data_IF_826764079457
#
_entry.id   IF_826764079457
#
_cell.length_a   1.000
_cell.length_b   1.000
_cell.length_c   1.000
_cell.angle_alpha   90.00
_cell.angle_beta   90.00
_cell.angle_gamma   90.00
#
_symmetry.space_group_name_H-M   'P 1'
#
loop_
_entity.id
_entity.type
_entity.pdbx_description
1 polymer ?
#
# COMPACT_ATOMS: atom_id res chain seq x y z
N UNK A 1 4.22 -6.71 0.11
CA UNK A 1 3.30 -7.40 1.30
C UNK A 1 4.04 -6.46 2.74
N UNK A 2 2.50 -5.62 2.84
CA UNK A 2 2.54 -4.28 4.39
C UNK A 2 3.80 -4.93 5.24
N UNK A 3 3.97 -5.98 5.44
CA UNK A 3 4.85 -6.29 6.96
C UNK A 3 6.29 -5.90 6.47
N UNK A 4 6.87 -5.67 4.87
CA UNK A 4 8.14 -4.98 4.51
C UNK A 4 8.55 -3.65 5.28
N UNK A 5 7.08 -2.81 5.57
CA UNK A 5 7.27 -1.50 6.49
C UNK A 5 7.62 -1.35 7.75
N UNK A 6 7.38 -3.09 8.19
CA UNK A 6 7.69 -2.76 9.83
C UNK A 6 9.00 -3.33 10.44
N UNK A 7 9.61 -3.55 11.31
CA UNK A 7 10.63 -3.73 11.90
C UNK A 7 10.30 -5.38 12.61
N UNK A 8 11.12 -6.20 12.35
CA UNK A 8 10.88 -7.68 12.74
C UNK A 8 10.95 -7.63 14.20
N UNK A 9 11.84 -6.92 14.82
CA UNK A 9 12.08 -6.86 15.96
C UNK A 9 10.57 -6.58 16.73
N UNK A 10 10.06 -5.42 17.10
CA UNK A 10 9.07 -4.70 17.70
C UNK A 10 7.98 -4.17 16.66
N UNK A 11 7.74 -4.79 15.53
CA UNK A 11 6.70 -3.89 15.24
C UNK A 11 5.98 -2.53 15.14
N UNK A 12 7.04 -1.73 15.03
CA UNK A 12 7.02 -0.16 14.39
C UNK A 12 7.64 0.27 13.01
N UNK A 13 7.01 1.04 12.86
CA UNK A 13 7.35 1.34 11.52
C UNK A 13 8.68 1.39 11.23
N UNK A 14 9.46 1.10 9.95
CA UNK A 14 10.62 1.63 9.88
C UNK A 14 10.71 3.12 9.34
N UNK A 15 12.43 3.83 9.75
CA UNK A 15 12.26 5.20 9.52
C UNK A 15 12.19 5.21 8.25
N UNK A 16 11.80 6.74 8.04
CA UNK A 16 11.31 7.49 6.98
C UNK A 16 11.84 7.15 5.69
N UNK A 17 13.09 7.29 6.00
CA UNK A 17 14.38 6.78 4.53
C UNK A 17 14.37 5.50 4.07
N UNK A 18 14.28 4.49 4.59
CA UNK A 18 14.03 2.73 4.60
C UNK A 18 12.99 2.54 3.67
N UNK A 19 11.59 3.08 4.38
CA UNK A 19 10.13 3.06 3.24
C UNK A 19 10.26 3.74 2.42
N UNK A 20 10.91 5.09 2.21
CA UNK A 20 10.97 6.00 0.54
C UNK A 20 11.93 4.87 -0.30
N UNK A 21 12.93 4.26 0.48
CA UNK A 21 13.45 3.42 -0.65
C UNK A 21 12.78 2.17 -1.06
N UNK A 22 12.20 1.55 0.16
CA UNK A 22 11.09 0.17 -0.19
C UNK A 22 9.88 0.56 -1.44
N UNK A 23 9.75 1.64 -1.25
CA UNK A 23 8.68 1.92 -2.06
C UNK A 23 8.68 2.42 -3.51
N UNK A 24 10.07 3.04 -3.85
CA UNK A 24 10.64 3.88 -4.99
C UNK A 24 11.33 2.46 -5.89
N UNK A 25 12.08 1.95 -4.96
CA UNK A 25 12.59 0.68 -5.30
C UNK A 25 11.39 -0.35 -6.45
N UNK A 26 10.02 -0.10 -6.28
CA UNK A 26 8.43 -0.37 -7.17
C UNK A 26 7.89 0.47 -8.05
N UNK A 27 9.05 1.67 -7.71
CA UNK A 27 8.29 2.75 -9.16
C UNK A 27 6.93 3.25 -8.30
N UNK A 28 6.78 3.22 -6.51
CA UNK A 28 5.83 4.15 -6.66
C UNK A 28 6.62 5.26 -5.39
N UNK A 29 5.99 6.33 -6.13
CA UNK A 29 6.69 7.60 -5.87
C UNK A 29 5.49 8.51 -6.17
N UNK A 30 5.83 9.85 -5.33
CA UNK A 30 4.69 10.81 -4.70
C UNK A 30 4.08 11.67 -5.77
N UNK A 31 5.03 11.71 -7.14
CA UNK A 31 3.96 12.10 -8.04
C UNK A 31 3.12 11.18 -8.99
N UNK A 32 2.71 10.20 -8.57
CA UNK A 32 1.64 9.12 -9.42
C UNK A 32 0.59 8.62 -8.11
N UNK A 33 -0.45 8.83 -8.68
CA UNK A 33 -1.49 8.59 -8.52
C UNK A 33 -1.16 6.93 -7.58
N UNK A 34 -1.69 7.08 -6.54
CA UNK A 34 -1.28 5.33 -5.69
C UNK A 34 -3.13 4.81 -5.33
N UNK A 35 -3.04 3.91 -5.77
CA UNK A 35 -4.01 3.00 -4.95
C UNK A 35 -3.36 1.77 -4.72
N UNK A 36 -3.61 1.17 -2.86
CA UNK A 36 -3.44 0.45 -2.31
C UNK A 36 -5.06 -0.51 -2.09
N UNK A 37 -4.64 -2.18 -2.51
CA UNK A 37 -5.60 -2.91 -1.75
C UNK A 37 -5.04 -3.85 -1.47
N UNK A 38 -6.05 -5.36 -0.42
CA UNK A 38 -5.48 -6.28 -0.35
C UNK A 38 -6.64 -7.29 -0.93
N UNK A 39 -7.40 -8.02 0.48
CA UNK A 39 -8.07 -8.91 0.40
C UNK A 39 -9.43 -8.37 0.70
N UNK A 40 -9.44 -6.82 1.67
CA UNK A 40 -10.74 -6.62 2.61
C UNK A 40 -10.19 -5.57 2.98
N UNK A 41 -9.23 -4.51 2.35
CA UNK A 41 -8.90 -3.36 3.17
C UNK A 41 -8.08 -3.39 4.74
N UNK A 42 -7.92 -4.22 5.11
CA UNK A 42 -7.27 -4.43 6.56
C UNK A 42 -5.42 -4.17 6.69
N UNK A 43 -5.09 -4.35 5.28
CA UNK A 43 -3.59 -4.43 5.15
C UNK A 43 -2.65 -3.24 4.38
N UNK A 44 -3.95 -3.14 3.64
CA UNK A 44 -3.49 -1.92 2.70
C UNK A 44 -4.22 -0.29 3.64
N UNK A 45 -4.80 -0.22 4.90
CA UNK A 45 -4.63 0.77 5.31
C UNK A 45 -3.48 1.07 5.67
N UNK A 46 -2.67 0.12 6.49
CA UNK A 46 -1.23 0.44 7.08
C UNK A 46 -0.50 0.66 5.86
N UNK A 47 -0.52 0.28 4.69
CA UNK A 47 0.24 0.86 3.58
C UNK A 47 0.09 2.48 3.02
N UNK A 48 -1.40 2.91 3.06
CA UNK A 48 -2.16 3.95 2.73
C UNK A 48 -1.51 4.80 3.70
N UNK A 49 -1.63 4.52 5.48
CA UNK A 49 -0.53 5.29 6.68
C UNK A 49 0.59 5.76 6.09
N UNK A 50 1.30 4.88 5.86
CA UNK A 50 2.65 4.94 5.35
C UNK A 50 2.91 5.80 4.46
N UNK A 51 2.36 5.38 3.56
CA UNK A 51 2.66 6.03 2.23
C UNK A 51 1.91 7.94 2.48
N UNK A 52 1.14 7.29 2.76
CA UNK A 52 -0.07 9.05 3.15
C UNK A 52 0.42 10.11 3.97
N UNK A 53 0.82 9.34 5.26
CA UNK A 53 1.17 10.48 6.80
C UNK A 53 2.60 10.27 6.93
N UNK A 54 3.06 9.22 6.77
CA UNK A 54 4.60 9.05 7.04
C UNK A 54 5.80 9.45 5.91
N UNK A 55 5.29 9.63 4.96
CA UNK A 55 5.84 9.67 4.00
C UNK A 55 5.69 11.21 3.11
N UNK A 56 4.65 11.01 3.01
CA UNK A 56 3.73 12.76 2.84
C UNK A 56 3.44 12.53 1.51
N UNK A 57 2.71 11.39 0.85
CA UNK A 57 2.12 11.24 -0.73
C UNK A 57 1.01 11.81 -0.94
N UNK A 58 1.14 13.17 -1.78
CA UNK A 58 0.02 13.85 -1.45
C UNK A 58 -1.50 12.77 -1.87
N UNK A 59 -1.48 12.18 -3.40
CA UNK A 59 -2.33 11.40 -3.72
C UNK A 59 -2.41 9.76 -3.82
N UNK A 60 -2.82 9.66 -2.55
CA UNK A 60 -2.66 8.17 -1.88
C UNK A 60 -4.57 7.58 -1.65
N UNK A 61 -5.06 6.85 -2.23
CA UNK A 61 -6.54 5.92 -1.97
C UNK A 61 -6.70 4.53 -1.36
N UNK A 62 -7.12 4.40 -0.32
CA UNK A 62 -7.07 2.84 -0.02
C UNK A 62 -8.57 2.53 -0.68
N UNK A 63 -7.96 0.93 -1.30
CA UNK A 63 -9.54 0.49 -1.55
C UNK A 63 -10.31 -0.50 -1.18
N UNK A 64 -10.81 -0.39 -0.18
CA UNK A 64 -11.79 -0.97 0.69
C UNK A 64 -12.15 -2.39 0.37
N UNK A 65 -13.01 -2.46 -1.02
CA UNK A 65 -13.49 -3.41 -1.65
C UNK A 65 -12.74 -4.40 -1.59
N UNK A 66 -11.18 -4.10 -2.44
CA UNK A 66 -10.26 -4.85 -2.64
C UNK A 66 -10.71 -6.02 -3.36
N UNK A 67 -9.57 -6.90 -3.33
CA UNK A 67 -9.63 -8.17 -3.74
C UNK A 67 -11.02 -8.96 -4.02
N UNK A 68 -11.43 -9.48 -2.65
CA UNK A 68 -13.10 -9.81 -2.38
C UNK A 68 -14.06 -9.06 -2.99
N UNK A 69 -13.92 -7.62 -3.43
CA UNK A 69 -14.97 -7.41 -4.37
C UNK A 69 -14.65 -7.57 -5.77
N UNK A 70 -12.94 -7.08 -6.14
CA UNK A 70 -12.46 -7.14 -7.32
C UNK A 70 -12.75 -8.58 -8.20
N UNK A 71 -12.44 -10.11 -7.56
CA UNK A 71 -12.23 -11.10 -7.82
C UNK A 71 -13.77 -11.61 -8.07
N UNK A 72 -15.17 -10.76 -7.17
CA UNK A 72 -15.95 -11.69 -7.30
C UNK A 72 -16.93 -10.55 -8.50
N UNK A 73 -16.43 -9.20 -8.82
CA UNK A 73 -17.25 -8.35 -10.22
C UNK A 73 -17.19 -9.41 -11.62
N UNK A 74 -18.23 -9.25 -11.80
CA UNK A 74 -18.37 -9.77 -13.22
C UNK A 74 -17.75 -8.89 -14.19
N UNK A 75 -17.00 -9.45 -15.24
CA UNK A 75 -16.58 -8.83 -16.24
C UNK A 75 -15.24 -7.92 -15.80
N UNK A 76 -14.91 -7.73 -14.73
CA UNK A 76 -14.07 -6.83 -14.61
C UNK A 76 -12.26 -7.54 -14.67
N UNK A 77 -11.24 -6.60 -15.52
CA UNK A 77 -10.03 -7.71 -16.15
C UNK A 77 -8.96 -7.65 -15.00
N UNK A 78 -7.95 -8.91 -14.87
CA UNK A 78 -7.46 -10.00 -14.30
C UNK A 78 -6.14 -9.93 -14.76
N UNK A 79 -5.34 -9.59 -14.15
CA UNK A 79 -3.70 -10.14 -14.92
C UNK A 79 -3.31 -11.20 -13.84
N UNK A 80 -2.56 -12.49 -14.51
CA UNK A 80 -2.04 -13.57 -13.89
C UNK A 80 -0.84 -13.95 -13.47
#
# INVERSE_FOLDING_TARGET
PWAQAVNDADGTFKKRQDLEQLYRAKGIVPEKEVITYCRIGERSSHTWFALKYLLGYPNVRNYDGSWTEWGNSVKFPIEK
#
